data_IF_076878730768
#
_entry.id   IF_076878730768
#
_cell.length_a   1.000
_cell.length_b   1.000
_cell.length_c   1.000
_cell.angle_alpha   90.00
_cell.angle_beta   90.00
_cell.angle_gamma   90.00
#
_symmetry.space_group_name_H-M   'P 1'
#
loop_
_entity.id
_entity.type
_entity.pdbx_description
1 polymer ?
#
# COMPACT_ATOMS: atom_id res chain seq x y z
N UNK A 1 -38.49 -16.62 25.47
CA UNK A 1 -38.30 -16.37 24.11
C UNK A 1 -37.71 -15.06 23.66
N UNK A 2 -36.53 -15.24 22.94
CA UNK A 2 -35.74 -14.96 22.49
C UNK A 2 -35.14 -14.46 21.21
N UNK A 3 -35.57 -14.13 19.89
CA UNK A 3 -35.53 -13.78 19.05
C UNK A 3 -34.10 -13.69 18.78
N UNK A 4 -33.16 -14.15 17.91
CA UNK A 4 -31.88 -14.18 17.65
C UNK A 4 -32.08 -13.10 15.81
N UNK A 5 -31.47 -12.13 15.73
CA UNK A 5 -31.35 -11.86 14.51
C UNK A 5 -30.63 -11.66 13.70
N UNK A 6 -31.14 -11.84 12.18
CA UNK A 6 -30.62 -12.62 11.02
C UNK A 6 -29.29 -12.35 10.58
N UNK A 7 -28.35 -12.98 10.66
CA UNK A 7 -27.32 -12.28 9.99
C UNK A 7 -27.31 -11.87 8.54
N UNK A 8 -26.91 -10.66 8.03
CA UNK A 8 -27.44 -9.87 6.64
C UNK A 8 -26.33 -10.66 5.68
N UNK A 9 -26.75 -10.97 4.45
CA UNK A 9 -25.75 -11.68 3.43
C UNK A 9 -25.83 -10.20 2.47
N UNK A 10 -25.10 -9.75 2.15
CA UNK A 10 -25.09 -8.81 0.60
C UNK A 10 -24.59 -9.51 -0.44
N UNK A 11 -26.09 -10.26 -1.01
CA UNK A 11 -26.13 -10.96 -2.08
C UNK A 11 -25.65 -9.98 -3.10
N UNK A 12 -24.24 -10.48 -4.02
CA UNK A 12 -23.89 -9.96 -5.32
C UNK A 12 -23.97 -11.08 -5.75
N UNK A 13 -24.20 -11.10 -7.31
CA UNK A 13 -23.88 -12.53 -8.53
C UNK A 13 -22.66 -13.14 -8.67
N UNK A 14 -22.96 -14.60 -8.45
CA UNK A 14 -21.63 -15.47 -8.22
C UNK A 14 -21.72 -15.94 -9.08
N UNK A 15 -20.61 -15.70 -10.59
CA UNK A 15 -20.67 -16.42 -12.01
C UNK A 15 -20.12 -18.11 -11.56
N UNK A 16 -20.62 -19.38 -12.32
CA UNK A 16 -20.69 -20.10 -12.03
C UNK A 16 -19.07 -21.36 -12.34
N UNK A 17 -18.76 -21.98 -11.37
CA UNK A 17 -17.63 -22.82 -11.68
C UNK A 17 -17.80 -24.01 -10.87
N UNK A 18 -17.88 -24.79 -12.43
CA UNK A 18 -18.10 -26.66 -12.10
C UNK A 18 -16.89 -27.39 -11.21
N UNK A 19 -17.29 -27.80 -10.28
CA UNK A 19 -16.24 -28.67 -9.45
C UNK A 19 -16.23 -30.05 -10.09
N UNK A 20 -14.79 -30.52 -10.74
CA UNK A 20 -14.82 -32.26 -11.00
C UNK A 20 -14.13 -32.47 -9.27
N UNK A 21 -14.82 -33.71 -9.00
CA UNK A 21 -13.95 -34.79 -7.81
C UNK A 21 -12.91 -35.45 -8.82
N UNK A 22 -11.68 -35.37 -7.93
CA UNK A 22 -10.44 -36.59 -7.78
C UNK A 22 -11.11 -37.41 -7.04
N UNK A 23 -11.49 -39.04 -7.06
CA UNK A 23 -11.43 -40.38 -5.75
C UNK A 23 -9.68 -40.35 -5.51
N UNK A 24 -9.25 -40.84 -4.72
CA UNK A 24 -8.44 -41.55 -4.08
C UNK A 24 -8.53 -43.25 -4.23
N UNK A 25 -7.63 -43.59 -4.88
CA UNK A 25 -7.41 -44.94 -4.83
C UNK A 25 -6.33 -45.44 -4.91
N UNK A 26 -5.84 -46.18 -3.18
CA UNK A 26 -4.87 -46.52 -2.77
C UNK A 26 -4.56 -47.94 -3.52
N UNK A 27 -3.36 -48.03 -4.02
CA UNK A 27 -3.46 -49.40 -4.37
C UNK A 27 -1.85 -50.37 -3.75
N UNK A 28 -2.07 -51.90 -2.81
CA UNK A 28 -0.66 -52.25 -2.80
C UNK A 28 0.67 -52.70 -3.36
N UNK A 29 1.60 -52.69 -2.19
CA UNK A 29 2.52 -53.77 -2.87
C UNK A 29 2.81 -54.64 -3.87
N UNK A 30 3.65 -55.16 -4.30
CA UNK A 30 4.62 -56.43 -4.53
C UNK A 30 6.03 -55.87 -5.10
N UNK A 31 6.48 -56.94 -4.10
CA UNK A 31 8.02 -56.94 -4.12
C UNK A 31 8.61 -58.39 -5.16
N UNK A 32 9.00 -57.65 -6.23
CA UNK A 32 9.72 -58.77 -6.91
C UNK A 32 11.61 -58.82 -7.52
N UNK A 33 11.87 -59.60 -6.65
CA UNK A 33 12.99 -59.48 -7.69
C UNK A 33 13.24 -60.33 -8.83
N UNK A 34 14.62 -59.21 -9.39
CA UNK A 34 14.91 -59.42 -10.88
C UNK A 34 16.63 -59.18 -10.43
N UNK A 35 17.04 -59.66 -12.07
CA UNK A 35 18.77 -60.22 -11.71
C UNK A 35 19.39 -58.79 -12.00
N UNK A 36 20.36 -58.56 -11.66
CA UNK A 36 21.74 -57.54 -11.64
C UNK A 36 21.94 -57.71 -13.29
N UNK A 37 21.57 -57.01 -14.22
CA UNK A 37 22.45 -57.42 -16.10
C UNK A 37 22.56 -55.85 -15.62
N UNK A 38 24.29 -55.89 -15.67
CA UNK A 38 24.77 -54.88 -16.26
C UNK A 38 24.57 -53.84 -17.46
N UNK A 39 23.60 -52.57 -17.36
CA UNK A 39 23.64 -51.57 -18.42
C UNK A 39 24.33 -50.50 -18.42
N UNK A 40 25.65 -50.47 -18.67
CA UNK A 40 26.04 -49.15 -18.91
C UNK A 40 25.27 -47.81 -19.16
N UNK A 41 24.53 -47.64 -18.37
CA UNK A 41 22.97 -46.59 -18.73
C UNK A 41 24.65 -44.91 -18.36
N UNK A 42 24.89 -44.29 -19.66
CA UNK A 42 24.75 -42.94 -19.41
C UNK A 42 23.64 -42.34 -18.61
N UNK A 43 24.42 -41.68 -16.93
CA UNK A 43 23.32 -40.85 -16.91
C UNK A 43 23.30 -39.82 -17.49
N UNK A 44 22.47 -39.11 -18.62
CA UNK A 44 22.16 -38.08 -18.80
C UNK A 44 21.76 -37.34 -17.17
N UNK A 45 22.63 -36.50 -16.60
CA UNK A 45 22.35 -35.46 -15.60
C UNK A 45 20.95 -34.58 -16.19
N UNK A 46 20.17 -34.40 -16.11
CA UNK A 46 18.89 -33.76 -16.42
C UNK A 46 19.61 -32.36 -16.09
N UNK A 47 19.98 -31.78 -17.00
CA UNK A 47 19.93 -30.04 -17.00
C UNK A 47 18.87 -29.56 -16.02
N UNK A 48 19.20 -29.09 -14.94
CA UNK A 48 18.29 -28.10 -14.43
C UNK A 48 17.97 -27.33 -15.36
N UNK A 49 16.53 -26.69 -15.82
CA UNK A 49 16.52 -25.29 -16.61
C UNK A 49 17.06 -24.55 -15.80
N UNK A 50 17.75 -23.56 -16.74
CA UNK A 50 18.44 -22.09 -15.74
C UNK A 50 17.07 -21.71 -16.00
N UNK A 51 17.07 -20.66 -14.88
CA UNK A 51 15.66 -20.10 -14.46
C UNK A 51 15.90 -19.04 -15.78
N UNK A 52 14.37 -19.14 -16.41
CA UNK A 52 14.29 -17.92 -17.31
C UNK A 52 14.47 -16.66 -16.70
N UNK A 53 15.26 -16.21 -17.77
CA UNK A 53 15.22 -14.85 -17.10
C UNK A 53 13.70 -14.05 -16.83
N UNK A 54 13.53 -13.48 -15.67
CA UNK A 54 12.76 -12.21 -15.35
C UNK A 54 12.76 -11.27 -16.72
N UNK A 55 11.43 -11.36 -17.45
CA UNK A 55 11.47 -10.38 -18.75
C UNK A 55 11.83 -8.95 -18.20
N UNK A 56 13.41 -8.62 -18.85
CA UNK A 56 13.38 -6.99 -18.62
C UNK A 56 12.27 -6.71 -19.10
N UNK A 57 12.07 -4.88 -18.83
CA UNK A 57 11.29 -3.79 -19.38
C UNK A 57 11.97 -3.45 -20.75
N UNK A 58 10.96 -4.05 -22.42
CA UNK A 58 11.47 -3.47 -23.25
C UNK A 58 12.19 -2.22 -23.80
N UNK A 59 13.18 -2.22 -24.25
CA UNK A 59 14.09 -0.68 -25.31
C UNK A 59 12.35 0.02 -25.35
N UNK A 60 12.04 -0.08 -25.91
CA UNK A 60 10.61 0.65 -25.95
C UNK A 60 9.65 0.88 -25.18
N UNK A 61 9.60 0.12 -24.09
CA UNK A 61 8.96 0.64 -23.04
C UNK A 61 9.32 1.88 -22.14
N UNK A 62 10.91 1.33 -21.78
CA UNK A 62 11.89 2.51 -21.24
C UNK A 62 11.82 3.53 -22.25
N UNK A 63 11.84 3.65 -23.45
CA UNK A 63 12.20 5.27 -24.25
C UNK A 63 10.59 5.58 -24.18
N UNK A 64 9.26 5.18 -24.16
CA UNK A 64 7.88 5.40 -24.05
C UNK A 64 7.79 5.63 -22.84
N UNK A 65 7.76 5.23 -21.77
CA UNK A 65 7.46 5.09 -20.27
C UNK A 65 8.03 5.60 -19.08
N UNK A 66 9.60 6.11 -19.78
CA UNK A 66 10.58 6.80 -19.26
C UNK A 66 10.82 6.27 -17.75
N UNK A 67 10.37 4.78 -17.13
CA UNK A 67 9.90 5.08 -15.91
C UNK A 67 11.44 5.27 -14.68
N UNK A 68 10.64 5.60 -14.05
CA UNK A 68 12.11 6.09 -12.74
C UNK A 68 11.04 5.49 -10.92
N UNK A 69 11.40 4.47 -10.75
CA UNK A 69 11.04 3.77 -9.39
C UNK A 69 11.61 3.91 -8.41
N UNK A 70 12.83 5.34 -8.22
CA UNK A 70 13.62 5.68 -6.98
C UNK A 70 13.09 6.87 -7.20
N UNK A 71 11.80 7.46 -7.88
CA UNK A 71 11.16 9.04 -7.19
C UNK A 71 10.06 8.86 -5.99
N UNK A 72 10.06 10.17 -5.89
CA UNK A 72 8.91 10.22 -4.58
C UNK A 72 7.38 9.54 -4.83
N UNK A 73 7.06 9.51 -3.71
CA UNK A 73 5.13 8.82 -3.52
C UNK A 73 4.88 9.66 -2.48
N UNK A 74 3.17 9.91 -3.39
CA UNK A 74 2.43 10.60 -1.93
C UNK A 74 1.65 9.77 -0.97
N UNK A 75 1.30 10.35 0.08
CA UNK A 75 0.64 9.32 0.66
C UNK A 75 -0.14 10.56 1.00
N UNK A 76 -1.75 10.80 0.83
CA UNK A 76 -2.57 11.35 1.30
C UNK A 76 -3.39 11.55 2.32
N UNK A 77 -3.90 11.75 3.41
CA UNK A 77 -4.59 11.77 4.26
C UNK A 77 -5.82 12.55 4.97
N UNK A 78 -6.68 11.95 4.64
CA UNK A 78 -8.20 12.44 4.56
C UNK A 78 -9.00 11.77 6.17
N UNK A 79 -9.43 12.96 6.66
CA UNK A 79 -10.49 12.37 7.59
C UNK A 79 -12.23 12.48 7.71
N UNK A 80 -12.56 13.79 7.03
CA UNK A 80 -14.08 13.81 7.47
C UNK A 80 -14.56 14.00 5.93
N UNK A 81 -16.08 13.81 5.77
CA UNK A 81 -16.51 13.99 4.55
C UNK A 81 -17.77 14.99 4.42
N UNK A 82 -17.83 15.46 5.36
CA UNK A 82 -19.32 16.56 5.81
C UNK A 82 -19.30 17.61 5.09
N UNK A 83 -20.64 17.67 4.22
CA UNK A 83 -21.18 18.86 2.91
C UNK A 83 -21.06 20.18 3.71
N UNK A 84 -21.42 19.89 4.96
CA UNK A 84 -22.15 21.08 5.93
C UNK A 84 -20.96 21.78 6.38
N UNK A 85 -19.59 21.28 6.17
CA UNK A 85 -18.22 21.59 7.19
C UNK A 85 -17.88 22.33 5.43
N UNK A 86 -16.46 23.38 5.96
CA UNK A 86 -15.83 23.49 4.87
C UNK A 86 -14.48 22.87 4.25
N UNK A 87 -14.39 22.89 3.41
CA UNK A 87 -12.71 22.02 3.04
C UNK A 87 -11.90 22.72 3.49
N UNK A 88 -10.68 21.96 4.25
CA UNK A 88 -9.69 22.68 5.53
C UNK A 88 -9.41 20.83 5.48
N UNK A 89 -7.95 21.37 6.91
CA UNK A 89 -7.27 20.72 6.80
C UNK A 89 -7.90 19.18 7.55
N UNK A 90 -9.39 18.90 7.81
CA UNK A 90 -9.86 17.47 8.65
C UNK A 90 -10.81 17.34 7.70
N UNK A 91 -11.82 18.34 6.83
CA UNK A 91 -12.81 17.71 6.20
C UNK A 91 -12.17 17.67 4.38
N UNK A 92 -12.60 17.19 4.03
CA UNK A 92 -12.87 17.56 2.03
C UNK A 92 -14.34 17.01 1.24
N UNK A 93 -15.26 17.98 1.32
CA UNK A 93 -16.79 17.56 1.25
C UNK A 93 -16.58 16.70 0.18
N UNK A 94 -17.85 15.54 -0.15
CA UNK A 94 -18.32 14.75 -0.77
C UNK A 94 -17.74 15.34 -2.33
N UNK A 95 -18.21 16.14 -3.41
CA UNK A 95 -17.87 16.68 -4.28
C UNK A 95 -16.60 17.19 -4.61
N UNK A 96 -15.88 17.77 -3.90
CA UNK A 96 -14.19 18.03 -3.92
C UNK A 96 -13.33 16.61 -3.61
N UNK A 97 -13.82 15.84 -2.97
CA UNK A 97 -12.96 14.50 -3.10
C UNK A 97 -13.23 13.81 -4.18
N UNK A 98 -14.39 14.07 -4.84
CA UNK A 98 -14.60 13.26 -6.49
C UNK A 98 -13.65 14.16 -7.01
N UNK A 99 -13.47 15.72 -6.94
CA UNK A 99 -12.71 16.94 -7.53
C UNK A 99 -11.14 16.05 -7.72
N UNK A 100 -10.48 15.94 -6.78
CA UNK A 100 -9.28 15.12 -6.62
C UNK A 100 -9.34 13.70 -7.09
N UNK A 101 -10.07 12.76 -7.06
CA UNK A 101 -9.96 11.53 -7.83
C UNK A 101 -9.32 12.12 -9.48
N UNK A 102 -11.17 12.68 -9.99
CA UNK A 102 -10.45 12.79 -11.52
C UNK A 102 -8.97 14.08 -11.13
N UNK A 103 -8.55 15.08 -10.93
CA UNK A 103 -7.59 15.12 -10.88
C UNK A 103 -6.40 14.50 -11.01
N UNK A 104 -6.03 13.65 -9.65
CA UNK A 104 -5.44 12.58 -9.95
C UNK A 104 -5.06 11.81 -10.83
N UNK A 105 -6.51 10.86 -11.30
CA UNK A 105 -6.71 9.91 -12.55
C UNK A 105 -6.03 10.36 -13.60
N UNK A 106 -6.51 12.11 -13.92
CA UNK A 106 -6.17 12.61 -15.10
C UNK A 106 -4.14 13.29 -15.40
N UNK A 107 -3.41 13.07 -13.86
CA UNK A 107 -2.06 13.51 -13.95
C UNK A 107 -1.55 11.99 -13.52
N UNK A 108 -1.93 10.90 -14.00
CA UNK A 108 -1.73 9.49 -14.11
C UNK A 108 -1.32 8.90 -12.63
N UNK A 109 -2.20 9.29 -11.93
CA UNK A 109 -1.66 8.43 -10.22
C UNK A 109 -2.97 7.42 -10.55
N UNK A 110 -2.10 6.34 -9.61
CA UNK A 110 -3.01 5.27 -9.18
C UNK A 110 -2.96 4.58 -8.05
N UNK A 111 -4.21 4.18 -7.33
CA UNK A 111 -4.41 4.30 -5.53
C UNK A 111 -3.24 2.84 -5.69
N UNK A 112 -2.83 2.77 -4.73
CA UNK A 112 -2.02 1.57 -3.76
C UNK A 112 -2.39 1.81 -1.76
N UNK A 113 -2.52 0.70 -1.57
CA UNK A 113 -2.09 0.73 -0.19
C UNK A 113 -0.98 0.86 0.78
N UNK A 114 -0.70 1.32 1.86
CA UNK A 114 0.16 1.80 2.39
C UNK A 114 1.36 0.56 2.82
N UNK A 115 0.42 -0.46 2.69
CA UNK A 115 1.43 -2.05 3.11
C UNK A 115 1.60 -2.27 1.20
N UNK A 116 1.24 -1.94 0.08
CA UNK A 116 1.54 -2.12 -1.29
C UNK A 116 2.95 -1.10 -1.51
N UNK A 117 3.37 -0.39 -0.27
CA UNK A 117 4.35 0.70 -0.79
C UNK A 117 5.12 -0.14 0.58
N UNK A 118 5.23 -0.02 1.44
CA UNK A 118 6.31 -1.03 2.27
C UNK A 118 6.58 -2.51 1.40
N UNK A 119 5.82 -3.16 1.45
CA UNK A 119 6.13 -4.48 0.31
C UNK A 119 6.93 -4.01 -1.44
N UNK A 120 6.97 -2.76 -1.48
CA UNK A 120 7.58 -2.20 -2.90
C UNK A 120 6.59 -3.15 -4.21
N UNK A 121 5.21 -3.33 -3.68
CA UNK A 121 4.27 -3.90 -4.83
C UNK A 121 3.44 -3.24 -5.18
N UNK A 122 4.08 -1.91 -5.60
CA UNK A 122 3.35 -1.09 -6.59
C UNK A 122 2.76 -1.35 -7.96
N UNK A 123 2.04 -2.75 -7.72
CA UNK A 123 1.18 -2.60 -9.06
C UNK A 123 -0.05 -1.45 -9.83
N UNK A 124 0.87 -0.70 -10.49
CA UNK A 124 0.34 0.57 -11.05
C UNK A 124 0.96 0.20 -12.76
N UNK A 125 -0.21 0.60 -13.83
CA UNK A 125 0.69 0.38 -15.17
C UNK A 125 1.86 1.10 -15.44
N UNK A 126 2.37 0.97 -16.43
CA UNK A 126 3.51 1.72 -17.07
C UNK A 126 3.04 2.75 -17.27
N UNK A 127 4.68 3.81 -16.97
CA UNK A 127 4.25 5.30 -17.17
C UNK A 127 3.36 6.06 -15.63
N UNK A 128 3.20 5.44 -15.15
CA UNK A 128 1.43 5.81 -13.74
C UNK A 128 2.23 6.04 -12.46
N UNK A 129 1.84 6.67 -11.98
CA UNK A 129 2.22 6.89 -10.22
C UNK A 129 1.50 6.62 -9.55
N UNK A 130 2.16 5.33 -8.10
CA UNK A 130 1.41 5.34 -7.23
C UNK A 130 1.39 6.18 -6.52
N UNK A 131 -0.12 6.43 -5.56
CA UNK A 131 -0.49 6.99 -4.62
C UNK A 131 -1.39 6.32 -3.64
N UNK A 132 -1.07 6.49 -2.23
CA UNK A 132 -1.73 5.89 -1.01
C UNK A 132 -2.54 6.66 -0.52
N UNK A 133 -3.96 6.63 -0.82
CA UNK A 133 -4.81 7.51 -0.35
C UNK A 133 -5.23 6.65 1.36
N UNK A 134 -5.40 7.71 2.48
CA UNK A 134 -5.49 7.12 4.15
C UNK A 134 -6.85 7.65 4.57
N UNK A 135 -7.58 7.16 5.50
CA UNK A 135 -8.72 7.85 5.95
C UNK A 135 -8.53 7.55 7.67
N UNK A 136 -7.95 8.53 8.37
CA UNK A 136 -8.21 8.10 9.45
C UNK A 136 -9.27 8.45 10.91
N UNK A 137 -9.42 8.42 11.82
CA UNK A 137 -10.49 8.32 12.48
C UNK A 137 -11.93 7.29 12.47
N UNK A 138 -11.92 6.73 11.21
CA UNK A 138 -13.07 5.57 10.90
C UNK A 138 -14.30 6.90 11.17
N UNK A 139 -14.44 7.84 10.66
CA UNK A 139 -15.87 8.61 10.73
C UNK A 139 -16.75 8.07 10.27
N UNK A 140 -18.17 8.34 9.97
CA UNK A 140 -19.22 7.68 9.60
C UNK A 140 -19.35 8.47 8.56
N UNK A 141 -18.65 9.60 7.93
CA UNK A 141 -18.65 9.92 6.41
C UNK A 141 -17.35 9.47 5.89
N UNK A 142 -17.06 8.50 6.31
CA UNK A 142 -15.76 7.46 5.27
C UNK A 142 -16.66 6.37 4.63
N UNK A 143 -17.56 5.57 5.86
CA UNK A 143 -18.10 4.72 5.30
C UNK A 143 -19.80 4.36 5.57
N UNK A 144 -20.75 4.95 5.03
CA UNK A 144 -22.21 4.78 5.89
C UNK A 144 -22.60 3.94 4.65
N UNK A 145 -23.33 2.95 5.53
CA UNK A 145 -25.09 2.78 5.22
C UNK A 145 -26.42 3.54 5.42
N UNK A 146 -26.68 3.50 4.62
CA UNK A 146 -28.22 3.97 4.54
C UNK A 146 -29.29 3.22 3.53
N UNK A 147 -30.73 3.32 4.18
CA UNK A 147 -31.84 2.75 3.54
C UNK A 147 -32.17 3.45 2.31
N UNK A 148 -31.82 2.49 1.30
CA UNK A 148 -32.08 3.00 0.24
C UNK A 148 -34.28 3.18 -0.03
N UNK A 149 -34.72 3.96 -1.54
CA UNK A 149 -36.35 4.02 -1.64
C UNK A 149 -36.72 2.47 -1.74
N UNK A 150 -35.70 1.54 -1.89
CA UNK A 150 -36.35 0.31 -2.08
C UNK A 150 -36.74 -0.60 -0.76
N UNK A 151 -36.04 0.57 0.45
CA UNK A 151 -36.06 0.23 1.77
C UNK A 151 -34.79 -1.26 2.14
N UNK A 152 -33.90 -1.03 1.18
CA UNK A 152 -32.40 -2.00 1.36
C UNK A 152 -31.71 -1.53 1.46
N UNK A 153 -30.46 -2.24 2.20
CA UNK A 153 -29.53 -0.79 2.60
C UNK A 153 -28.72 -0.57 1.64
N UNK A 154 -28.35 0.33 1.54
CA UNK A 154 -27.14 0.81 0.38
C UNK A 154 -26.14 1.60 0.78
N UNK A 155 -24.30 1.67 0.13
CA UNK A 155 -23.77 2.32 0.82
C UNK A 155 -23.67 3.85 -0.22
N UNK A 156 -23.92 4.82 1.08
CA UNK A 156 -23.76 6.18 1.03
C UNK A 156 -22.98 6.70 -0.40
N UNK A 157 -23.61 7.23 -1.08
CA UNK A 157 -22.86 7.55 -2.84
C UNK A 157 -22.08 8.55 -1.90
N UNK A 158 -22.43 9.80 -1.07
CA UNK A 158 -21.48 10.56 -0.65
C UNK A 158 -20.76 9.98 0.37
N UNK A 159 -20.56 9.28 0.79
CA UNK A 159 -19.89 8.73 1.93
C UNK A 159 -18.12 8.55 1.27
N UNK A 160 -16.89 7.94 1.75
CA UNK A 160 -15.59 7.98 1.03
C UNK A 160 -15.41 6.67 0.27
N UNK A 161 -16.24 5.84 0.85
CA UNK A 161 -16.53 4.27 0.28
C UNK A 161 -17.04 4.46 -0.94
N UNK A 162 -18.14 5.07 -0.96
CA UNK A 162 -19.50 5.25 -2.19
C UNK A 162 -18.67 5.81 -3.34
N UNK A 163 -17.77 7.16 -2.74
CA UNK A 163 -17.38 7.93 -4.01
C UNK A 163 -16.39 7.31 -4.71
N UNK A 164 -15.34 6.09 -4.11
CA UNK A 164 -14.72 5.69 -4.46
C UNK A 164 -15.00 4.26 -5.02
N UNK A 165 -15.52 3.37 -4.78
CA UNK A 165 -16.78 2.40 -5.62
C UNK A 165 -17.61 2.88 -6.65
N UNK A 166 -18.08 4.30 -6.89
CA UNK A 166 -18.51 4.95 -7.80
C UNK A 166 -17.48 5.43 -9.12
N UNK A 167 -16.48 5.82 -8.18
CA UNK A 167 -14.94 6.23 -9.01
C UNK A 167 -14.55 5.02 -10.22
N UNK A 168 -14.43 3.56 -9.16
CA UNK A 168 -14.04 2.82 -9.97
C UNK A 168 -14.62 2.36 -10.94
N UNK A 169 -15.97 1.82 -10.37
CA UNK A 169 -17.15 1.69 -11.68
C UNK A 169 -16.51 2.32 -12.97
N UNK A 170 -16.50 3.70 -13.03
CA UNK A 170 -16.38 4.55 -14.19
C UNK A 170 -15.38 4.23 -14.95
N UNK A 171 -13.72 4.44 -13.52
CA UNK A 171 -12.71 3.68 -13.91
C UNK A 171 -12.38 2.49 -13.93
N UNK A 172 -12.41 1.43 -14.42
CA UNK A 172 -12.22 0.14 -13.89
C UNK A 172 -10.56 0.31 -13.23
N UNK A 173 -9.58 0.76 -14.33
CA UNK A 173 -8.40 0.48 -14.10
C UNK A 173 -7.67 1.95 -12.64
N UNK A 174 -8.98 2.07 -12.02
CA UNK A 174 -8.10 2.67 -10.70
C UNK A 174 -9.11 1.57 -9.75
N UNK A 175 -8.15 1.46 -8.95
CA UNK A 175 -8.06 -0.07 -8.11
C UNK A 175 -9.00 0.82 -7.30
N UNK A 176 -9.72 -0.30 -6.47
CA UNK A 176 -9.93 -0.16 -4.83
C UNK A 176 -9.51 -0.72 -3.88
N UNK A 177 -8.66 0.97 -3.66
CA UNK A 177 -7.24 0.85 -2.80
C UNK A 177 -7.69 1.92 -1.68
N UNK A 178 -7.26 2.10 -0.82
CA UNK A 178 -6.97 2.91 0.22
C UNK A 178 -7.41 2.49 1.82
N UNK A 179 -6.66 2.77 2.64
CA UNK A 179 -5.70 2.86 4.00
C UNK A 179 -6.68 2.80 4.69
N UNK A 180 -7.45 2.69 5.45
CA UNK A 180 -8.19 3.10 6.84
C UNK A 180 -7.94 2.78 8.12
N UNK A 181 -7.18 4.02 8.63
CA UNK A 181 -6.43 3.97 9.96
C UNK A 181 -7.62 4.33 11.11
N UNK A 182 -8.29 3.08 11.92
CA UNK A 182 -9.46 2.83 12.33
C UNK A 182 -8.93 2.67 14.02
N UNK A 183 -10.11 3.57 14.60
CA UNK A 183 -10.54 3.37 16.18
C UNK A 183 -11.21 2.10 16.40
N UNK A 184 -11.36 1.92 17.94
CA UNK A 184 -12.12 0.90 18.46
C UNK A 184 -13.21 1.72 19.32
N UNK A 185 -14.00 1.26 19.85
CA UNK A 185 -14.74 1.72 20.50
C UNK A 185 -14.73 1.73 22.05
N UNK A 186 -13.52 3.28 22.29
CA UNK A 186 -12.65 2.91 23.82
C UNK A 186 -13.24 4.21 23.89
N UNK A 187 -12.47 5.06 25.56
CA UNK A 187 -12.97 6.40 25.58
C UNK A 187 -13.70 6.63 25.34
N UNK A 188 -13.37 8.14 24.54
CA UNK A 188 -14.35 9.16 23.64
C UNK A 188 -14.49 8.98 22.19
N UNK A 189 -14.13 7.85 21.92
CA UNK A 189 -14.45 7.42 20.45
C UNK A 189 -15.58 7.00 20.11
N UNK A 190 -16.27 6.92 19.06
CA UNK A 190 -17.53 6.01 18.73
C UNK A 190 -17.42 5.08 18.10
N UNK A 191 -18.01 4.35 18.14
CA UNK A 191 -18.06 3.15 17.33
C UNK A 191 -17.38 3.30 15.99
N UNK A 192 -16.89 2.51 15.54
CA UNK A 192 -16.28 2.43 13.96
C UNK A 192 -17.62 2.81 12.80
N UNK A 193 -17.09 4.08 12.01
CA UNK A 193 -18.19 4.73 11.07
C UNK A 193 -20.11 5.12 11.90
N UNK A 194 -19.72 5.00 13.33
CA UNK A 194 -21.11 5.42 13.96
C UNK A 194 -22.20 4.57 13.92
N UNK A 195 -21.72 3.05 13.14
CA UNK A 195 -23.11 2.33 12.81
C UNK A 195 -22.88 0.92 13.43
N UNK A 196 -22.68 0.69 14.69
CA UNK A 196 -22.35 -0.52 15.68
C UNK A 196 -22.91 -1.69 15.18
N UNK A 197 -24.02 -1.70 14.59
CA UNK A 197 -25.10 -2.94 14.12
C UNK A 197 -23.85 -3.04 12.32
N UNK A 198 -23.47 -2.40 11.86
CA UNK A 198 -23.02 -2.70 10.18
C UNK A 198 -21.30 -2.98 10.28
N UNK A 199 -20.70 -2.47 11.82
CA UNK A 199 -19.50 -2.46 11.57
C UNK A 199 -18.76 -3.84 10.93
N UNK A 200 -18.78 -5.01 11.51
CA UNK A 200 -18.45 -5.97 11.01
C UNK A 200 -18.51 -5.96 9.47
N UNK A 201 -19.82 -5.80 9.09
CA UNK A 201 -20.00 -5.91 7.64
C UNK A 201 -19.47 -5.29 6.36
N UNK A 202 -19.08 -3.74 6.85
CA UNK A 202 -18.29 -2.99 6.46
C UNK A 202 -16.93 -3.11 6.58
N UNK A 203 -16.43 -3.68 7.74
CA UNK A 203 -14.72 -4.45 7.89
C UNK A 203 -15.00 -5.26 6.80
N UNK A 204 -15.89 -6.73 6.85
CA UNK A 204 -15.39 -7.56 5.99
C UNK A 204 -15.69 -7.02 4.44
N UNK A 205 -16.35 -5.83 3.95
CA UNK A 205 -16.38 -5.24 2.33
C UNK A 205 -15.07 -4.69 2.02
N UNK A 206 -14.75 -3.88 3.36
CA UNK A 206 -13.41 -3.13 2.90
C UNK A 206 -12.19 -4.24 2.11
N UNK A 207 -12.11 -5.11 3.52
CA UNK A 207 -11.10 -6.31 3.11
C UNK A 207 -11.49 -7.27 1.84
N UNK A 208 -12.62 -7.57 1.75
CA UNK A 208 -12.66 -8.36 0.18
C UNK A 208 -12.80 -7.52 -0.88
N UNK A 209 -13.29 -6.03 -1.00
CA UNK A 209 -12.61 -4.93 -2.09
C UNK A 209 -11.45 -4.88 -2.71
N UNK A 210 -10.44 -4.98 -1.06
CA UNK A 210 -9.18 -4.28 -1.87
C UNK A 210 -8.49 -3.59 -0.78
N UNK A 211 -9.20 -2.66 -0.24
CA UNK A 211 -8.72 -1.70 0.80
C UNK A 211 -8.64 -2.53 1.94
N UNK A 212 -7.77 -1.76 2.41
CA UNK A 212 -6.15 -1.68 4.44
C UNK A 212 -7.09 -1.59 5.48
N UNK A 213 -7.22 -2.62 6.26
CA UNK A 213 -7.28 -1.76 7.58
C UNK A 213 -6.51 -1.61 8.82
N UNK A 214 -5.94 -0.49 9.15
CA UNK A 214 -4.97 -0.39 10.14
C UNK A 214 -5.06 0.50 10.86
N UNK A 215 -3.95 0.60 11.99
CA UNK A 215 -4.36 0.61 13.33
C UNK A 215 -4.15 2.28 13.62
N UNK A 216 -5.24 3.13 14.66
CA UNK A 216 -4.99 4.30 15.01
C UNK A 216 -5.07 4.35 16.16
N UNK A 217 -4.57 3.39 17.06
CA UNK A 217 -4.73 3.57 18.51
C UNK A 217 -5.82 3.43 19.13
N UNK A 218 -5.64 3.04 20.67
CA UNK A 218 -7.01 2.75 21.48
C UNK A 218 -7.67 4.08 21.32
N UNK A 219 -7.37 4.74 21.82
CA UNK A 219 -7.97 5.96 22.66
C UNK A 219 -7.85 7.32 21.76
N UNK A 220 -7.24 7.47 20.83
CA UNK A 220 -6.76 8.43 19.77
C UNK A 220 -5.85 9.49 20.24
N UNK A 221 -5.18 9.33 21.56
CA UNK A 221 -4.88 10.10 22.61
C UNK A 221 -2.93 10.27 21.83
N UNK A 222 -2.68 11.65 22.17
CA UNK A 222 -1.25 12.07 21.76
C UNK A 222 -0.53 11.09 22.58
N UNK A 223 0.54 10.40 21.34
CA UNK A 223 1.60 9.88 22.32
C UNK A 223 3.12 10.67 22.36
N UNK A 224 3.12 11.60 22.23
CA UNK A 224 4.42 12.83 22.37
C UNK A 224 4.87 12.50 23.57
N UNK A 225 4.49 12.43 25.02
CA UNK A 225 4.80 12.73 26.29
C UNK A 225 4.42 10.84 27.00
N UNK A 226 3.73 9.90 25.55
CA UNK A 226 3.33 8.74 26.39
C UNK A 226 4.99 7.92 26.62
N UNK A 227 4.45 6.69 28.01
CA UNK A 227 5.45 6.26 28.30
C UNK A 227 5.31 4.99 27.44
N UNK A 228 6.59 3.54 27.27
CA UNK A 228 6.30 2.75 26.69
C UNK A 228 5.08 1.98 26.67
N UNK A 229 5.10 1.86 28.11
CA UNK A 229 3.78 0.51 28.60
C UNK A 229 2.53 1.38 28.36
N UNK A 230 2.14 2.39 28.33
CA UNK A 230 0.79 3.15 28.08
C UNK A 230 1.13 3.39 26.21
N UNK A 231 1.88 3.20 25.28
CA UNK A 231 2.28 3.09 24.16
C UNK A 231 1.95 1.46 23.49
N UNK A 232 2.45 0.78 24.68
CA UNK A 232 1.69 -0.82 23.78
C UNK A 232 0.38 -1.20 24.42
N UNK A 233 0.04 -0.66 25.57
CA UNK A 233 -1.58 -1.08 26.05
C UNK A 233 -2.01 -0.11 24.61
N UNK A 234 -1.74 0.99 24.13
CA UNK A 234 -2.56 1.60 23.09
C UNK A 234 -2.73 1.08 21.92
N UNK A 235 -1.65 0.15 21.66
CA UNK A 235 -1.42 -0.48 19.98
C UNK A 235 -1.83 -1.84 20.24
N UNK A 236 -1.62 -2.77 21.39
CA UNK A 236 -2.05 -3.99 21.44
C UNK A 236 -3.88 -4.23 21.83
N UNK A 237 -4.44 -3.41 22.44
CA UNK A 237 -5.49 -3.01 22.76
C UNK A 237 -6.45 -2.64 21.85
N UNK A 238 -6.16 -1.79 20.80
CA UNK A 238 -6.05 -1.70 18.89
C UNK A 238 -6.63 -2.23 18.74
N UNK A 239 -5.57 -3.42 18.80
CA UNK A 239 -5.35 -4.82 17.69
C UNK A 239 -6.22 -5.03 18.39
N UNK A 240 -6.58 -5.62 19.22
CA UNK A 240 -7.26 -7.06 19.91
C UNK A 240 -8.51 -6.60 19.71
N UNK A 241 -9.40 -5.24 20.26
CA UNK A 241 -11.15 -4.98 20.41
C UNK A 241 -11.06 -4.98 18.57
N UNK A 242 -10.26 -4.29 17.61
CA UNK A 242 -10.53 -4.20 15.64
C UNK A 242 -10.82 -5.84 15.55
N UNK A 243 -9.84 -6.72 16.51
CA UNK A 243 -10.02 -7.99 15.71
C UNK A 243 -11.01 -8.81 16.25
N UNK A 244 -12.12 -8.47 17.07
CA UNK A 244 -12.77 -9.14 17.67
C UNK A 244 -14.35 -8.68 16.30
N UNK A 245 -14.11 -8.00 15.58
CA UNK A 245 -15.31 -7.44 14.87
C UNK A 245 -14.65 -7.48 13.31
N UNK A 246 -13.46 -7.83 13.10
CA UNK A 246 -12.41 -7.71 11.54
C UNK A 246 -11.57 -8.84 12.16
N UNK A 247 -11.75 -10.03 12.03
CA UNK A 247 -10.47 -11.15 12.62
C UNK A 247 -9.60 -11.38 11.24
N UNK A 248 -9.98 -10.96 10.16
CA UNK A 248 -9.19 -10.91 9.01
C UNK A 248 -7.82 -9.43 8.76
N UNK A 249 -8.41 -8.79 9.51
CA UNK A 249 -7.80 -7.32 9.32
C UNK A 249 -6.16 -8.09 10.07
N UNK A 250 -4.90 -7.34 9.66
CA UNK A 250 -3.76 -7.69 9.68
C UNK A 250 -3.24 -6.35 11.00
N UNK A 251 -3.86 -5.36 10.06
CA UNK A 251 -2.79 -3.89 11.15
C UNK A 251 -2.04 -3.74 11.31
N UNK A 252 -0.87 -4.15 10.18
CA UNK A 252 0.16 -3.95 10.14
C UNK A 252 1.01 -2.94 10.52
N UNK A 253 0.19 -1.56 9.60
CA UNK A 253 0.72 -0.42 9.55
C UNK A 253 -0.29 0.14 10.89
N UNK A 254 0.53 1.74 11.11
CA UNK A 254 -0.33 2.30 11.61
C UNK A 254 -0.25 3.88 11.70
N UNK A 255 -1.08 4.84 11.98
CA UNK A 255 -0.84 6.00 11.68
C UNK A 255 -0.97 6.76 13.30
N UNK A 256 0.15 7.49 13.42
CA UNK A 256 0.21 7.98 15.04
C UNK A 256 -1.20 9.12 14.62
N UNK A 257 -1.62 9.18 15.96
CA UNK A 257 -2.47 10.26 16.31
C UNK A 257 -1.54 12.06 16.65
N UNK A 258 -2.13 13.31 15.61
CA UNK A 258 -1.48 14.31 15.79
C UNK A 258 0.06 14.26 14.90
N UNK A 259 0.53 13.27 14.26
CA UNK A 259 1.69 12.66 13.83
C UNK A 259 2.90 12.98 14.81
N UNK A 260 2.59 12.63 16.20
CA UNK A 260 4.01 13.00 16.87
C UNK A 260 4.96 11.73 17.48
N UNK A 261 5.60 11.93 17.07
CA UNK A 261 6.63 10.53 18.34
C UNK A 261 6.83 10.87 19.73
N UNK A 262 6.71 9.94 20.44
CA UNK A 262 7.38 9.82 21.29
C UNK A 262 8.59 10.36 21.53
N UNK A 263 8.82 10.76 22.61
CA UNK A 263 9.89 12.04 22.57
C UNK A 263 10.29 10.75 23.71
N UNK A 264 10.09 9.44 24.42
CA UNK A 264 10.83 8.70 25.18
C UNK A 264 11.57 7.58 23.74
N UNK A 265 12.45 6.92 23.82
CA UNK A 265 13.40 5.86 23.18
C UNK A 265 12.62 4.95 23.06
N UNK A 266 12.46 4.20 24.87
CA UNK A 266 11.83 2.87 24.35
C UNK A 266 10.25 2.71 24.45
N UNK A 267 9.81 3.88 24.15
CA UNK A 267 8.29 4.49 23.72
C UNK A 267 8.13 4.51 22.00
N UNK A 268 9.31 4.81 22.04
CA UNK A 268 9.60 4.75 20.50
C UNK A 268 9.23 3.33 19.54
N UNK A 269 10.39 2.65 20.16
CA UNK A 269 10.79 1.35 19.92
C UNK A 269 9.83 0.46 20.03
N UNK A 270 8.94 1.20 20.93
CA UNK A 270 7.38 0.35 21.29
C UNK A 270 6.35 0.42 20.15
N UNK A 271 6.40 1.77 19.35
CA UNK A 271 5.70 1.90 18.34
C UNK A 271 5.91 0.17 17.41
N UNK A 272 6.84 -0.17 17.05
CA UNK A 272 7.32 -1.27 15.85
C UNK A 272 6.99 -2.60 16.63
N UNK A 273 7.15 -3.13 17.56
CA UNK A 273 6.58 -4.21 18.30
C UNK A 273 5.83 -3.87 19.57
N UNK A 274 5.41 -5.19 20.28
CA UNK A 274 4.68 -4.87 21.30
C UNK A 274 4.10 -6.50 22.03
N UNK A 275 3.86 -6.83 23.06
CA UNK A 275 2.36 -7.86 23.82
C UNK A 275 2.51 -6.84 24.79
N UNK A 276 1.13 -7.23 24.99
CA UNK A 276 -0.25 -7.50 26.01
C UNK A 276 -1.44 -8.02 25.99
N UNK A 277 -1.64 -8.31 27.39
CA UNK A 277 -2.93 -9.31 27.27
C UNK A 277 -3.10 -10.69 26.52
N UNK A 278 -2.02 -10.42 26.00
CA UNK A 278 -1.86 -12.37 24.82
C UNK A 278 -2.04 -11.55 23.81
N UNK A 279 -2.27 -10.48 23.36
CA UNK A 279 -2.15 -9.86 22.11
C UNK A 279 -0.76 -9.20 21.73
N UNK A 280 -0.03 -9.58 20.42
CA UNK A 280 1.11 -9.06 20.25
C UNK A 280 0.98 -8.42 18.53
N UNK A 281 1.60 -7.19 18.62
CA UNK A 281 2.53 -6.89 17.58
C UNK A 281 3.55 -6.54 17.19
N UNK A 282 3.38 -6.20 15.37
CA UNK A 282 4.61 -6.09 14.99
C UNK A 282 4.29 -5.26 13.70
N UNK A 283 4.36 -3.55 13.88
CA UNK A 283 4.26 -3.08 12.56
C UNK A 283 5.20 -2.84 11.85
N UNK A 284 5.21 -2.75 10.61
CA UNK A 284 5.90 -2.81 9.38
C UNK A 284 6.36 -1.33 8.71
N UNK A 285 4.89 -0.18 9.14
CA UNK A 285 4.91 0.78 9.23
C UNK A 285 4.42 2.01 10.19
N UNK A 286 4.98 3.21 10.59
CA UNK A 286 4.43 4.18 11.28
C UNK A 286 4.70 5.49 10.50
N UNK A 287 2.77 6.42 10.62
CA UNK A 287 2.69 7.25 9.83
C UNK A 287 2.43 8.34 10.62
N UNK A 288 3.19 9.33 9.99
CA UNK A 288 2.75 11.02 10.62
C UNK A 288 2.12 11.43 9.91
N UNK A 289 1.88 13.02 10.75
CA UNK A 289 0.77 14.14 10.00
C UNK A 289 1.97 15.05 9.95
N UNK A 290 2.45 14.90 8.84
CA UNK A 290 3.89 16.20 8.30
C UNK A 290 3.27 16.99 6.74
N UNK A 291 4.22 16.81 5.81
CA UNK A 291 4.25 17.70 5.07
C UNK A 291 4.95 17.19 4.07
N UNK A 292 5.40 15.58 3.50
CA UNK A 292 6.62 15.78 2.42
C UNK A 292 5.85 14.66 1.95
N UNK A 293 5.91 14.15 0.48
CA UNK A 293 5.96 13.11 -0.62
C UNK A 293 7.41 11.93 0.02
N UNK A 294 7.23 10.69 0.07
CA UNK A 294 8.35 9.77 0.71
C UNK A 294 9.16 9.69 -0.71
N UNK A 295 10.49 9.31 -0.09
CA UNK A 295 10.89 8.56 -1.42
C UNK A 295 10.62 7.46 -1.18
N UNK A 296 11.12 6.59 -2.55
CA UNK A 296 10.58 5.48 -2.75
C UNK A 296 11.49 3.81 -2.01
N UNK A 297 10.47 3.26 -0.97
CA UNK A 297 11.24 1.91 -0.74
C UNK A 297 12.56 1.39 -1.23
N UNK A 298 12.58 1.71 -2.37
CA UNK A 298 14.22 1.21 -2.64
C UNK A 298 15.16 1.82 -2.80
N UNK A 299 15.01 3.47 -2.65
CA UNK A 299 16.05 4.59 -2.12
C UNK A 299 16.76 4.34 -0.85
N UNK A 300 18.03 4.52 -0.71
CA UNK A 300 19.36 4.66 0.43
C UNK A 300 18.56 5.67 1.03
N UNK A 301 19.13 5.14 2.47
CA UNK A 301 18.62 6.25 3.54
C UNK A 301 19.55 7.42 3.81
N UNK A 302 20.19 8.24 2.48
CA UNK A 302 20.66 9.37 2.61
C UNK A 302 20.03 10.76 2.38
N UNK A 303 20.52 11.60 3.27
CA UNK A 303 19.75 12.97 3.19
C UNK A 303 19.98 13.73 2.34
N UNK A 304 21.38 13.15 1.31
CA UNK A 304 21.16 14.17 0.12
C UNK A 304 20.31 14.03 -1.14
N UNK A 305 19.40 12.64 -1.01
CA UNK A 305 18.98 12.39 -1.61
C UNK A 305 17.26 13.75 -1.22
N UNK A 306 16.80 13.88 -0.24
CA UNK A 306 15.71 14.55 0.47
C UNK A 306 15.27 15.60 -0.74
N UNK A 307 16.54 15.80 -1.91
CA UNK A 307 16.54 17.45 -2.73
C UNK A 307 16.44 18.22 -1.67
N UNK A 308 17.28 18.90 -0.81
CA UNK A 308 17.25 19.91 0.18
C UNK A 308 16.39 19.70 1.07
N UNK A 309 16.10 19.21 1.74
CA UNK A 309 14.93 18.49 2.23
C UNK A 309 13.29 18.35 2.00
N UNK A 310 13.19 18.96 0.36
CA UNK A 310 11.95 18.60 -0.48
C UNK A 310 11.55 17.49 -0.12
N UNK A 311 11.76 16.12 0.02
CA UNK A 311 11.18 14.92 0.33
C UNK A 311 11.43 14.04 1.53
N UNK A 312 10.44 13.55 2.16
CA UNK A 312 11.17 12.60 3.22
C UNK A 312 11.73 11.55 2.43
N UNK A 313 12.95 10.81 3.81
CA UNK A 313 13.90 10.02 3.40
C UNK A 313 12.92 8.75 3.55
N UNK A 314 12.74 7.85 2.77
CA UNK A 314 12.56 6.43 3.28
C UNK A 314 13.08 6.03 4.48
N UNK A 315 11.98 5.93 5.54
CA UNK A 315 11.83 5.32 6.68
C UNK A 315 10.67 4.87 7.27
N UNK A 316 10.68 3.30 7.14
CA UNK A 316 9.49 2.94 7.20
C UNK A 316 8.92 3.74 8.42
N UNK A 317 9.27 3.62 9.61
CA UNK A 317 8.94 3.91 10.65
C UNK A 317 8.76 5.30 11.01
N UNK A 318 9.00 6.29 10.19
CA UNK A 318 8.66 7.63 9.93
C UNK A 318 8.62 7.85 8.69
N UNK A 319 7.11 7.61 8.13
CA UNK A 319 6.54 8.12 6.65
C UNK A 319 5.80 9.26 7.05
N UNK A 320 6.05 10.10 6.23
CA UNK A 320 5.07 11.45 6.22
C UNK A 320 4.21 11.25 5.50
N UNK A 321 2.86 12.12 5.60
CA UNK A 321 2.00 12.21 4.99
C UNK A 321 2.10 13.87 4.80
N UNK A 322 0.96 14.01 3.61
CA UNK A 322 0.56 15.17 3.05
C UNK A 322 -1.16 15.37 3.61
N UNK A 323 -1.94 16.38 3.30
CA UNK A 323 -3.32 17.16 3.80
C UNK A 323 -3.40 17.30 2.23
N UNK A 324 -5.26 17.37 1.88
CA UNK A 324 -5.99 18.17 1.08
C UNK A 324 -6.46 19.34 1.60
N UNK A 325 -5.88 20.50 0.83
CA UNK A 325 -6.37 21.77 1.54
C UNK A 325 -6.53 22.75 0.66
N UNK A 326 -7.68 23.37 0.10
CA UNK A 326 -7.82 24.19 -1.13
C UNK A 326 -7.66 25.68 -0.90
N UNK A 327 -7.63 25.69 0.74
CA UNK A 327 -7.12 27.11 1.03
C UNK A 327 -5.57 27.25 1.32
N UNK A 328 -5.23 26.71 1.51
CA UNK A 328 -4.29 26.58 1.64
C UNK A 328 -3.01 25.61 0.39
N UNK A 329 -3.64 25.68 -0.63
CA UNK A 329 -3.01 25.29 -1.82
C UNK A 329 -1.48 25.37 -2.51
N UNK A 330 -1.10 26.28 -2.15
CA UNK A 330 0.08 26.71 -2.46
C UNK A 330 1.21 26.58 -1.31
N UNK A 331 0.92 26.12 0.28
CA UNK A 331 1.53 25.87 1.07
C UNK A 331 2.27 24.28 1.21
N UNK A 332 3.45 24.33 1.11
CA UNK A 332 3.84 22.61 1.75
C UNK A 332 3.43 22.05 2.20
N UNK A 333 2.95 20.68 1.95
CA UNK A 333 2.22 19.61 2.64
C UNK A 333 1.06 19.21 2.45
N UNK A 334 0.35 20.26 1.46
CA UNK A 334 -0.97 19.82 1.03
C UNK A 334 -0.98 19.39 -0.59
N UNK A 335 -1.77 18.90 -0.40
CA UNK A 335 -2.29 17.38 -2.04
C UNK A 335 -1.88 18.70 -3.26
N UNK A 336 -2.45 19.74 -2.95
CA UNK A 336 -3.30 21.06 -4.22
C UNK A 336 -1.10 21.14 -4.66
N UNK A 337 -0.53 22.11 -3.84
CA UNK A 337 1.21 22.16 -3.54
C UNK A 337 1.67 21.20 -4.64
N UNK A 338 1.83 19.56 -3.93
CA UNK A 338 2.12 18.81 -4.71
C UNK A 338 1.88 18.28 -5.85
N UNK A 339 0.58 17.99 -6.49
CA UNK A 339 0.74 17.99 -7.42
C UNK A 339 1.03 19.06 -8.48
N UNK A 340 1.39 20.29 -8.12
CA UNK A 340 1.63 21.65 -8.94
C UNK A 340 3.45 21.12 -9.17
N UNK A 341 3.64 20.99 -7.72
CA UNK A 341 5.16 20.81 -7.75
C UNK A 341 5.84 19.39 -8.77
N UNK A 342 4.98 18.29 -8.96
CA UNK A 342 5.39 17.39 -9.97
C UNK A 342 4.63 17.46 -11.32
N UNK A 343 3.45 18.73 -11.79
CA UNK A 343 3.26 18.81 -12.93
C UNK A 343 4.67 19.50 -13.73
N UNK A 344 5.69 20.32 -12.55
CA UNK A 344 7.05 21.08 -13.18
C UNK A 344 7.74 20.41 -13.03
N UNK A 345 8.34 19.55 -12.25
CA UNK A 345 9.11 18.55 -11.84
C UNK A 345 8.66 16.75 -12.21
N UNK A 346 8.57 16.39 -13.09
CA UNK A 346 7.57 14.66 -13.20
C UNK A 346 8.79 14.16 -13.27
N UNK A 347 10.05 14.67 -13.17
CA UNK A 347 10.96 13.70 -13.28
C UNK A 347 11.56 12.66 -11.89
N UNK A 348 11.15 13.60 -10.77
CA UNK A 348 11.02 13.45 -9.55
C UNK A 348 9.95 12.35 -8.61
N UNK A 349 8.80 12.38 -9.33
CA UNK A 349 8.01 11.18 -8.99
C UNK A 349 8.20 9.94 -9.47
N UNK A 350 7.48 8.94 -8.33
CA UNK A 350 7.41 7.85 -8.99
C UNK A 350 6.97 7.47 -10.30
N UNK A 351 7.64 6.85 -11.37
CA UNK A 351 7.24 6.31 -12.62
C UNK A 351 6.85 4.69 -12.35
N UNK A 352 5.85 4.13 -12.89
CA UNK A 352 6.22 2.72 -12.68
C UNK A 352 6.28 2.34 -14.15
N UNK A 353 7.26 0.77 -14.17
CA UNK A 353 7.41 -0.16 -15.22
C UNK A 353 6.54 -0.81 -15.61
N UNK A 354 5.32 -1.10 -14.86
CA UNK A 354 4.66 -1.87 -14.77
C UNK A 354 4.88 -3.41 -14.50
N UNK A 355 5.72 -3.51 -14.10
CA UNK A 355 6.53 -4.72 -13.41
C UNK A 355 6.71 -4.83 -12.24
N UNK A 356 5.80 -5.24 -10.77
CA UNK A 356 6.72 -5.44 -9.71
C UNK A 356 7.57 -6.27 -9.35
N UNK A 357 8.09 -7.25 -10.00
CA UNK A 357 9.42 -8.15 -10.36
C UNK A 357 10.64 -7.53 -10.70
N UNK A 358 10.24 -6.21 -11.03
CA UNK A 358 11.76 -5.64 -11.32
C UNK A 358 11.60 -3.88 -10.85
N UNK A 359 13.02 -3.53 -10.65
CA UNK A 359 12.89 -2.14 -10.41
C UNK A 359 13.56 -1.37 -11.62
N UNK A 360 13.10 -0.23 -12.00
CA UNK A 360 13.39 0.34 -13.43
C UNK A 360 13.91 1.61 -12.71
N UNK A 361 15.21 1.93 -12.89
CA UNK A 361 15.50 3.71 -12.67
C UNK A 361 16.41 4.30 -14.02
N UNK A 362 16.08 5.60 -14.32
CA UNK A 362 17.53 6.11 -15.48
C UNK A 362 18.29 6.03 -14.54
N UNK A 363 19.84 5.98 -15.35
CA UNK A 363 21.56 5.57 -15.31
C UNK A 363 21.76 6.31 -14.04
N UNK A 364 21.20 8.08 -14.27
CA UNK A 364 21.57 9.14 -13.65
C UNK A 364 20.93 8.62 -11.97
N UNK A 365 19.87 7.71 -11.75
CA UNK A 365 19.41 7.85 -10.57
C UNK A 365 19.96 5.93 -9.91
N UNK A 366 20.88 5.70 -10.51
CA UNK A 366 21.51 4.25 -9.83
C UNK A 366 22.05 4.46 -8.83
N UNK A 367 22.80 5.00 -8.70
CA UNK A 367 23.17 5.58 -7.35
C UNK A 367 22.38 6.08 -6.37
N UNK A 368 21.02 6.34 -6.07
CA UNK A 368 20.15 6.50 -5.35
C UNK A 368 19.50 5.40 -4.80
N UNK A 369 19.61 3.83 -5.49
CA UNK A 369 19.18 2.84 -5.52
C UNK A 369 19.64 2.00 -4.19
N UNK A 370 19.25 1.52 -3.17
CA UNK A 370 19.79 0.54 -2.18
C UNK A 370 19.59 -0.97 -3.10
N UNK A 371 20.80 -1.29 -3.57
CA UNK A 371 20.34 -2.72 -4.17
C UNK A 371 20.36 -3.97 -3.11
N UNK A 372 20.52 -3.77 -1.99
CA UNK A 372 20.54 -4.86 -0.87
C UNK A 372 19.37 -4.70 -1.18
N UNK A 373 18.43 -3.73 -0.71
CA UNK A 373 17.14 -3.83 -0.29
C UNK A 373 15.81 -4.27 -1.73
N UNK A 374 16.72 -3.93 -2.65
CA UNK A 374 15.74 -4.23 -4.26
C UNK A 374 15.78 -6.10 -4.06
N UNK A 375 16.84 -6.78 -3.72
CA UNK A 375 17.36 -8.17 -3.55
C UNK A 375 16.33 -8.61 -2.67
N UNK A 376 16.13 -7.89 -1.52
CA UNK A 376 15.52 -8.24 -0.21
C UNK A 376 13.89 -8.15 -0.49
N UNK A 377 13.43 -7.81 -1.68
CA UNK A 377 11.98 -7.62 -1.93
C UNK A 377 11.54 -8.73 -3.12
N UNK A 378 13.01 -9.19 -3.37
CA UNK A 378 13.27 -10.43 -4.53
C UNK A 378 13.13 -9.71 -5.79
N UNK A 379 13.19 -8.43 -6.05
CA UNK A 379 13.25 -7.94 -7.25
C UNK A 379 14.31 -7.83 -8.44
N UNK A 380 14.90 -7.24 -9.03
CA UNK A 380 15.83 -7.11 -9.83
C UNK A 380 15.82 -5.78 -10.52
N UNK A 381 17.17 -5.03 -10.28
CA UNK A 381 17.51 -3.62 -10.62
C UNK A 381 17.33 -3.85 -12.08
N UNK A 382 17.06 -3.01 -12.97
CA UNK A 382 17.17 -2.30 -14.25
C UNK A 382 17.11 -1.26 -14.79
N UNK A 383 18.61 -0.35 -15.23
CA UNK A 383 18.69 0.57 -15.87
C UNK A 383 18.76 0.87 -16.83
N UNK A 384 18.58 2.25 -17.30
CA UNK A 384 18.32 2.67 -18.80
C UNK A 384 18.58 4.00 -18.87
N UNK A 385 19.63 4.54 -20.25
CA UNK A 385 19.60 5.83 -20.58
C UNK A 385 20.90 6.60 -20.22
N UNK A 386 22.12 5.26 -20.16
CA UNK A 386 23.23 5.70 -19.88
C UNK A 386 24.07 5.94 -21.12
N UNK A 387 25.14 6.79 -21.37
CA UNK A 387 25.98 6.51 -22.59
C UNK A 387 26.63 4.89 -22.23
N UNK A 388 26.84 4.62 -23.49
CA UNK A 388 27.70 3.33 -23.46
C UNK A 388 28.97 3.72 -24.16
N UNK A 389 29.80 3.51 -23.23
CA UNK A 389 31.10 3.99 -23.20
C UNK A 389 31.76 3.32 -24.78
N UNK A 390 32.23 4.44 -25.72
CA UNK A 390 32.83 3.66 -26.66
C UNK A 390 34.42 3.24 -26.12
N UNK A 391 34.40 1.49 -25.74
CA UNK A 391 35.21 1.02 -25.78
C UNK A 391 35.65 0.50 -27.29
N UNK A 392 36.77 1.76 -27.85
CA UNK A 392 38.11 1.30 -27.45
C UNK A 392 38.92 0.75 -29.00
N UNK A 393 38.69 1.82 -29.74
CA UNK A 393 39.63 1.34 -30.92
C UNK A 393 40.99 1.26 -30.33
N UNK A 394 41.55 -0.13 -29.86
CA UNK A 394 42.89 -0.39 -29.97
C UNK A 394 43.45 -1.61 -30.89
N UNK A 395 44.26 -1.20 -32.07
CA UNK A 395 44.24 -2.53 -32.83
C UNK A 395 45.28 -3.62 -32.47
N UNK A 396 45.42 -4.81 -32.59
CA UNK A 396 46.11 -5.67 -32.38
C UNK A 396 46.26 -6.22 -33.71
N UNK A 397 47.64 -5.73 -34.71
CA UNK A 397 47.98 -6.56 -35.81
C UNK A 397 47.69 -7.78 -35.50
N UNK A 398 47.42 -8.70 -36.61
CA UNK A 398 48.20 -10.18 -36.76
C UNK A 398 48.88 -9.74 -37.80
N UNK A 399 50.75 -9.73 -37.31
CA UNK A 399 51.30 -10.23 -38.18
C UNK A 399 51.53 -11.47 -37.55
N UNK A 400 51.94 -12.86 -38.60
CA UNK A 400 52.06 -14.01 -38.79
C UNK A 400 53.92 -14.01 -38.04
N UNK A 401 53.23 -15.06 -36.84
CA UNK A 401 54.89 -16.58 -37.68
C UNK A 401 53.87 -17.72 -36.62
#
# INVERSE_FOLDING_TARGET
MHSIPARFSLTLPNPTRTRRTFSLASALTVAGLLPLTGCHRKTQVATVPKPTPKPQVSAADLAKYKPNEAGAIMIVMYHDFDPAKPNGDLNRKPAQFVSDLESLYTLGYRPVNVSDIIADKMDVPPGRTPIALTFDDSKPSQFRIITGKDGQPHIDPNCAVGILETFHKKHPDWATKGTFFVLPKEGTNYDPFSQPETVQDKFDYLLKNGYEIANHTSTHSNMHGMKADKVKWELATALHDIKQVAPKATMDVFALPYGKLPRDEQARQSLISGSLGGTSYKHKAVLLAAWRPILSPITRADKKLSEGGTFCIYDPYRLERIKPNPQQANQPGTLEYWLRYFQKNPGQRYRSDGNTSIVTVPAAYQSQVDTARVKAYGQTLQTYGGSTGKGGGGGSSLTVE
#
